data_IF_373884201962
#
_entry.id   IF_373884201962
#
_cell.length_a   1.000
_cell.length_b   1.000
_cell.length_c   1.000
_cell.angle_alpha   90.00
_cell.angle_beta   90.00
_cell.angle_gamma   90.00
#
_symmetry.space_group_name_H-M   'P 1'
#
loop_
_entity.id
_entity.type
_entity.pdbx_description
1 polymer ?
#
# COMPACT_ATOMS: atom_id res chain seq x y z
N UNK A 1 35.05 55.72 35.45
CA UNK A 1 34.00 54.35 35.38
C UNK A 1 32.66 54.76 35.01
N UNK A 2 32.20 54.49 34.13
CA UNK A 2 31.02 54.37 33.43
C UNK A 2 30.39 53.42 32.46
N UNK A 3 30.71 52.30 32.79
CA UNK A 3 30.22 51.16 31.18
C UNK A 3 28.85 51.48 30.94
N UNK A 4 29.10 51.68 29.35
CA UNK A 4 28.03 51.58 28.37
C UNK A 4 27.40 50.32 28.25
N UNK A 5 25.76 49.78 28.38
CA UNK A 5 25.49 48.31 28.25
C UNK A 5 25.17 48.53 26.67
N UNK A 6 25.98 47.65 25.88
CA UNK A 6 25.27 47.33 24.18
C UNK A 6 24.12 46.60 24.65
N UNK A 7 23.15 46.70 24.16
CA UNK A 7 22.34 45.90 23.78
C UNK A 7 22.10 45.07 22.98
N UNK A 8 22.28 43.71 23.01
CA UNK A 8 22.24 42.84 21.69
C UNK A 8 21.03 42.49 21.29
N UNK A 9 20.57 43.12 20.05
CA UNK A 9 19.55 42.36 19.51
C UNK A 9 19.94 41.10 19.33
N UNK A 10 19.16 39.76 19.39
CA UNK A 10 18.84 38.35 18.89
C UNK A 10 18.06 38.22 18.00
N UNK A 11 18.69 38.18 16.53
CA UNK A 11 17.82 38.18 15.66
C UNK A 11 17.94 36.39 16.04
N UNK A 12 16.82 35.71 15.96
CA UNK A 12 16.08 34.54 15.69
C UNK A 12 15.81 33.97 14.52
N UNK A 13 17.31 33.59 14.01
CA UNK A 13 16.58 32.89 12.53
C UNK A 13 15.87 31.62 13.10
N UNK A 14 14.42 31.79 12.93
CA UNK A 14 13.15 30.68 12.32
C UNK A 14 13.50 30.06 11.41
N UNK A 15 14.46 28.99 11.66
CA UNK A 15 14.77 28.27 10.34
C UNK A 15 12.93 27.28 10.36
N UNK A 16 12.43 27.88 9.02
CA UNK A 16 11.80 27.84 8.19
C UNK A 16 11.84 26.14 7.58
N UNK A 17 11.29 25.26 8.77
CA UNK A 17 11.35 24.02 8.15
C UNK A 17 10.67 23.96 6.93
N UNK A 18 11.28 23.35 5.85
CA UNK A 18 11.05 23.31 4.40
C UNK A 18 9.31 22.76 4.63
N UNK A 19 8.55 23.05 4.18
CA UNK A 19 6.82 22.62 3.96
C UNK A 19 6.59 22.05 3.16
N UNK A 20 7.54 20.94 2.41
CA UNK A 20 7.22 20.30 1.32
C UNK A 20 7.11 18.81 1.57
N UNK A 21 5.65 18.40 0.82
CA UNK A 21 5.60 16.62 1.63
C UNK A 21 6.43 15.82 1.02
N UNK A 22 6.63 15.14 2.26
CA UNK A 22 7.45 14.03 1.67
C UNK A 22 7.46 13.38 0.56
N UNK A 23 8.59 12.99 -0.04
CA UNK A 23 8.62 11.44 -1.14
C UNK A 23 8.24 9.93 -0.19
N UNK A 24 7.52 9.17 -1.09
CA UNK A 24 7.22 8.03 -0.44
C UNK A 24 8.65 7.19 -0.76
N UNK A 25 9.68 7.83 -1.21
CA UNK A 25 10.58 7.07 -1.34
C UNK A 25 11.71 7.23 0.15
N UNK A 26 11.74 8.39 0.08
CA UNK A 26 11.61 9.38 1.46
C UNK A 26 11.08 8.68 2.67
N UNK A 27 10.33 8.63 2.69
CA UNK A 27 8.96 7.94 3.73
C UNK A 27 9.40 6.39 4.26
N UNK A 28 9.75 5.67 2.92
CA UNK A 28 9.61 4.51 2.86
C UNK A 28 11.38 3.78 3.19
N UNK A 29 12.41 4.93 3.07
CA UNK A 29 13.71 4.29 3.19
C UNK A 29 14.26 3.80 4.53
N UNK A 30 14.90 2.78 4.66
CA UNK A 30 15.01 1.61 5.31
C UNK A 30 16.97 1.68 5.61
N UNK A 31 17.43 1.01 6.67
CA UNK A 31 18.87 0.44 6.95
C UNK A 31 19.29 -0.84 6.29
N UNK A 32 20.45 -0.76 6.52
CA UNK A 32 20.70 -2.63 6.20
C UNK A 32 20.31 -3.17 6.95
N UNK A 33 19.18 -3.64 7.43
CA UNK A 33 18.74 -4.37 8.38
C UNK A 33 17.42 -4.49 8.09
N UNK A 34 16.51 -3.30 7.12
CA UNK A 34 15.13 -3.11 7.09
C UNK A 34 14.55 -2.65 8.07
N UNK A 35 15.38 -1.99 8.91
CA UNK A 35 14.70 -0.95 9.89
C UNK A 35 14.30 0.64 9.22
N UNK A 36 13.22 1.10 9.33
CA UNK A 36 12.93 2.07 8.94
C UNK A 36 14.13 3.57 9.55
N UNK A 37 14.14 4.31 8.29
CA UNK A 37 15.43 5.29 8.49
C UNK A 37 14.72 6.67 8.60
N UNK A 38 13.54 6.67 8.27
CA UNK A 38 12.87 8.27 8.14
C UNK A 38 12.14 8.59 9.45
N UNK A 39 12.93 9.82 9.55
CA UNK A 39 12.93 10.88 11.00
C UNK A 39 12.56 12.38 10.93
N UNK A 40 11.29 12.13 10.11
CA UNK A 40 10.67 13.40 10.10
C UNK A 40 9.95 14.04 10.99
N UNK A 41 8.93 15.29 11.22
CA UNK A 41 8.10 15.59 12.38
C UNK A 41 7.19 14.51 12.89
N UNK A 42 6.52 14.30 13.57
CA UNK A 42 5.38 13.48 14.40
C UNK A 42 4.24 13.09 13.21
N UNK A 43 3.87 13.78 12.02
CA UNK A 43 3.12 13.73 11.01
C UNK A 43 3.99 13.61 9.40
N UNK A 44 3.66 12.82 8.60
CA UNK A 44 3.90 13.06 7.17
C UNK A 44 2.71 13.61 6.24
N UNK A 45 3.02 13.73 5.01
CA UNK A 45 2.03 14.29 3.91
C UNK A 45 2.20 13.44 3.15
N UNK A 46 2.03 12.80 2.16
CA UNK A 46 2.24 12.09 0.82
C UNK A 46 0.86 12.16 -0.26
N UNK A 47 1.40 12.37 -1.61
CA UNK A 47 0.22 12.29 -2.36
C UNK A 47 0.77 11.07 -3.71
N UNK A 48 -0.48 10.78 -3.82
CA UNK A 48 -0.09 8.75 -5.12
C UNK A 48 -2.03 8.75 -5.43
N UNK A 49 -1.64 7.49 -6.27
CA UNK A 49 -2.20 6.77 -7.15
C UNK A 49 -3.34 5.84 -6.31
N UNK A 50 -4.55 6.00 -5.62
CA UNK A 50 -4.86 5.01 -5.00
C UNK A 50 -5.28 3.58 -5.53
N UNK A 51 -4.31 2.20 -4.81
CA UNK A 51 -4.29 1.09 -5.86
C UNK A 51 -5.44 0.10 -5.77
N UNK A 52 -5.73 0.48 -4.61
CA UNK A 52 -7.11 -0.90 -3.87
C UNK A 52 -8.59 -0.11 -3.34
N UNK A 53 -9.51 -0.96 -3.80
CA UNK A 53 -10.53 -0.74 -2.89
C UNK A 53 -10.03 -1.42 -1.12
N UNK A 54 -10.24 -0.44 0.08
CA UNK A 54 -10.46 -1.10 1.26
C UNK A 54 -11.29 -2.07 1.73
N UNK A 55 -12.10 -2.05 1.08
CA UNK A 55 -13.22 -2.98 1.19
C UNK A 55 -12.95 -4.93 0.74
N UNK A 56 -11.97 -4.55 -0.66
CA UNK A 56 -11.24 -5.85 -1.08
C UNK A 56 -10.14 -6.55 0.11
N UNK A 57 -9.61 -5.86 0.69
CA UNK A 57 -8.10 -5.85 1.33
C UNK A 57 -8.86 -6.30 2.50
N UNK A 58 -9.17 -5.91 3.31
CA UNK A 58 -8.77 -6.36 5.23
C UNK A 58 -10.95 -6.56 5.36
N UNK A 59 -11.02 -7.11 6.45
CA UNK A 59 -12.64 -7.37 7.04
C UNK A 59 -12.31 -5.61 7.92
N UNK A 60 -13.55 -4.81 7.30
CA UNK A 60 -13.96 -3.50 8.35
C UNK A 60 -14.83 -3.99 9.30
N UNK A 61 -15.39 -5.25 9.62
CA UNK A 61 -16.81 -5.87 10.31
C UNK A 61 -16.15 -5.32 11.73
N UNK A 62 -17.29 -4.61 12.41
CA UNK A 62 -16.71 -4.48 13.95
C UNK A 62 -17.14 -5.43 14.69
N UNK A 63 -16.49 -5.45 16.34
CA UNK A 63 -17.16 -6.61 16.95
C UNK A 63 -16.08 -6.08 18.16
N UNK A 64 -16.12 -5.02 18.97
CA UNK A 64 -15.93 -5.08 20.29
C UNK A 64 -16.16 -5.62 21.99
N UNK A 65 -17.12 -6.50 21.12
CA UNK A 65 -17.29 -7.51 21.79
C UNK A 65 -16.06 -8.61 21.90
N UNK A 66 -15.37 -8.59 20.97
CA UNK A 66 -14.06 -9.38 20.48
C UNK A 66 -12.90 -9.02 21.79
N UNK A 67 -13.12 -9.82 22.68
CA UNK A 67 -11.64 -9.16 23.63
C UNK A 67 -10.24 -10.46 23.67
N UNK A 68 -10.52 -11.10 21.82
CA UNK A 68 -9.43 -12.25 22.38
C UNK A 68 -8.11 -11.80 22.27
N UNK A 69 -7.18 -12.06 23.03
CA UNK A 69 -5.70 -11.34 22.77
C UNK A 69 -5.20 -11.63 21.68
N UNK A 70 -4.09 -10.52 20.98
CA UNK A 70 -3.63 -10.42 19.72
C UNK A 70 -5.53 -10.41 18.57
N UNK A 71 -5.95 -10.34 18.63
CA UNK A 71 -7.32 -9.93 17.92
C UNK A 71 -7.32 -8.48 17.43
N UNK A 72 -7.67 -7.73 16.09
CA UNK A 72 -7.73 -6.84 16.09
C UNK A 72 -9.20 -6.39 15.52
N UNK A 73 -9.76 -7.56 15.39
CA UNK A 73 -11.09 -7.43 14.46
C UNK A 73 -11.26 -6.50 13.86
N UNK A 74 -12.06 -5.23 13.53
CA UNK A 74 -11.81 -4.36 12.47
C UNK A 74 -10.78 -4.25 11.92
N UNK A 75 -10.38 -3.83 10.46
CA UNK A 75 -9.38 -3.64 10.14
C UNK A 75 -9.58 -3.11 8.89
N UNK A 76 -8.93 -1.90 8.74
CA UNK A 76 -8.87 -0.65 7.57
C UNK A 76 -7.18 -0.94 6.49
N UNK A 77 -7.42 -1.04 5.55
CA UNK A 77 -6.20 -0.99 4.66
C UNK A 77 -6.37 -0.30 3.31
N UNK A 78 -5.57 1.13 2.62
CA UNK A 78 -5.58 1.38 1.62
C UNK A 78 -3.81 1.50 0.77
N UNK A 79 -3.22 1.13 -0.24
CA UNK A 79 -2.80 1.23 -1.05
C UNK A 79 -2.23 2.36 -2.06
N UNK A 80 -1.42 3.03 -1.90
CA UNK A 80 -1.80 4.15 -2.65
C UNK A 80 0.04 4.88 -3.27
N UNK A 81 0.38 4.87 -4.65
CA UNK A 81 1.73 5.00 -5.13
C UNK A 81 1.98 6.36 -5.67
N UNK A 82 3.30 6.74 -5.67
CA UNK A 82 3.46 8.08 -6.21
C UNK A 82 3.75 7.74 -7.31
N UNK A 83 3.98 9.09 -8.33
CA UNK A 83 3.86 9.64 -9.31
C UNK A 83 5.40 10.52 -10.26
N UNK A 84 5.71 10.29 -11.33
CA UNK A 84 6.59 10.80 -11.86
C UNK A 84 8.14 9.96 -10.98
N UNK A 85 8.91 10.31 -10.70
CA UNK A 85 10.05 10.03 -10.34
C UNK A 85 10.41 9.34 -9.05
N UNK A 86 8.67 9.94 -8.29
CA UNK A 86 8.89 8.85 -6.92
C UNK A 86 7.62 7.69 -7.09
N UNK A 87 7.94 6.55 -7.68
CA UNK A 87 7.14 5.51 -7.86
C UNK A 87 6.87 4.62 -7.08
N UNK A 88 7.51 5.19 -5.37
CA UNK A 88 7.46 4.42 -4.14
C UNK A 88 5.64 4.20 -3.98
N UNK A 89 5.50 3.46 -3.18
CA UNK A 89 4.15 3.58 -2.51
C UNK A 89 4.02 2.82 -1.02
N UNK A 90 2.87 3.67 -0.39
CA UNK A 90 2.44 3.43 0.99
C UNK A 90 1.24 3.17 1.51
N UNK A 91 1.18 2.12 2.76
CA UNK A 91 0.29 1.86 3.23
C UNK A 91 -0.25 2.86 4.34
N UNK A 92 -1.91 2.95 4.22
CA UNK A 92 -2.69 3.63 5.31
C UNK A 92 -2.95 2.76 5.62
N UNK A 93 -3.20 2.19 7.09
CA UNK A 93 -3.48 0.94 8.20
C UNK A 93 -4.47 1.84 9.49
N UNK A 94 -5.70 1.01 9.95
CA UNK A 94 -6.32 1.57 10.49
C UNK A 94 -6.59 -0.32 11.21
N UNK A 95 -7.04 -0.21 12.48
CA UNK A 95 -7.67 -1.15 13.11
C UNK A 95 -8.06 -0.99 14.35
N UNK A 96 -9.25 -1.58 14.70
CA UNK A 96 -10.60 -0.92 15.74
C UNK A 96 -9.77 -1.82 17.35
N UNK A 97 -9.15 -2.83 17.50
CA UNK A 97 -8.94 -3.29 18.59
C UNK A 97 -7.25 -3.48 19.19
N UNK A 98 -6.97 -2.37 18.74
CA UNK A 98 -5.58 -2.63 19.69
C UNK A 98 -4.97 -2.51 20.80
N UNK A 99 -6.71 -2.45 21.95
CA UNK A 99 -6.03 -2.95 22.99
C UNK A 99 -6.46 -4.03 23.60
N UNK A 100 -6.38 -5.04 22.36
CA UNK A 100 -6.19 -6.49 22.29
C UNK A 100 -4.49 -7.06 22.18
N UNK A 101 -3.77 -6.21 21.73
CA UNK A 101 -2.77 -5.85 22.23
C UNK A 101 -1.98 -6.54 23.59
N UNK A 102 -0.95 -7.17 24.03
CA UNK A 102 -0.93 -7.27 25.39
C UNK A 102 0.23 -5.92 25.79
N UNK A 103 0.72 -4.52 25.19
CA UNK A 103 1.69 -4.06 25.26
C UNK A 103 0.64 -2.36 24.65
N UNK A 104 -0.29 -2.54 24.59
CA UNK A 104 -1.57 -1.24 24.20
C UNK A 104 -2.25 -1.27 25.53
N UNK A 105 -2.72 0.54 25.79
CA UNK A 105 -3.43 0.50 26.96
C UNK A 105 -4.76 -0.61 26.49
N UNK A 106 -5.81 -0.68 27.49
CA UNK A 106 -6.83 -1.59 27.37
C UNK A 106 -7.77 -0.53 26.92
N UNK A 107 -7.56 0.79 26.96
CA UNK A 107 -8.26 2.09 26.56
C UNK A 107 -8.09 2.36 24.93
N UNK A 108 -6.89 1.72 23.81
CA UNK A 108 -6.74 2.13 22.73
C UNK A 108 -7.55 1.13 21.85
N UNK A 109 -8.98 1.35 21.78
CA UNK A 109 -9.81 0.41 21.06
C UNK A 109 -10.88 1.45 20.82
N UNK A 110 -11.45 1.46 19.49
CA UNK A 110 -12.68 1.78 19.28
C UNK A 110 -14.02 0.56 19.43
N UNK A 111 -14.80 1.57 20.09
CA UNK A 111 -16.17 0.57 19.93
C UNK A 111 -16.75 0.62 18.73
N UNK A 112 -17.87 -0.15 18.55
CA UNK A 112 -18.41 -0.37 17.09
C UNK A 112 -19.15 0.53 16.55
N UNK A 113 -19.62 1.35 17.24
CA UNK A 113 -20.20 3.28 17.04
C UNK A 113 -18.96 3.76 16.21
N UNK A 114 -17.55 4.24 17.27
CA UNK A 114 -16.87 4.73 17.35
C UNK A 114 -16.19 4.40 15.96
N UNK A 115 -15.94 2.81 15.55
CA UNK A 115 -15.46 2.61 14.66
C UNK A 115 -16.28 2.73 13.42
N UNK A 116 -17.49 2.57 13.26
CA UNK A 116 -18.51 3.16 12.22
C UNK A 116 -18.18 4.42 12.01
N UNK A 117 -18.32 5.21 12.83
CA UNK A 117 -17.98 6.76 11.93
C UNK A 117 -16.56 7.21 12.01
N UNK A 118 -15.45 6.50 12.45
CA UNK A 118 -14.04 6.49 11.63
C UNK A 118 -13.90 6.49 10.48
N UNK A 119 -14.72 5.24 10.30
CA UNK A 119 -14.73 4.25 8.59
C UNK A 119 -15.74 5.49 8.02
N UNK A 120 -16.82 6.03 8.47
CA UNK A 120 -17.69 7.16 7.59
C UNK A 120 -16.76 8.16 7.61
N UNK A 121 -16.09 8.75 7.92
CA UNK A 121 -15.00 9.96 7.87
C UNK A 121 -14.06 9.65 7.34
N UNK A 122 -13.29 8.49 7.44
CA UNK A 122 -12.38 8.35 6.18
C UNK A 122 -12.53 8.07 4.84
N UNK A 123 -14.06 7.51 5.00
CA UNK A 123 -14.29 6.81 3.23
C UNK A 123 -15.36 8.47 2.78
N UNK A 124 -15.25 9.27 3.58
CA UNK A 124 -16.29 10.78 2.93
C UNK A 124 -15.78 11.31 1.93
N UNK A 125 -14.50 10.83 2.04
CA UNK A 125 -14.18 11.86 0.25
C UNK A 125 -14.62 11.25 -1.11
N UNK A 126 -15.06 9.44 -0.61
CA UNK A 126 -15.39 8.83 -1.72
C UNK A 126 -14.52 8.65 -2.93
N UNK A 127 -13.08 8.09 -2.89
CA UNK A 127 -12.29 8.05 -3.60
C UNK A 127 -12.14 6.41 -4.36
N UNK A 128 -11.71 6.37 -5.02
CA UNK A 128 -12.02 4.72 -5.36
C UNK A 128 -10.49 4.74 -6.59
N UNK A 129 -10.45 3.19 -7.18
CA UNK A 129 -9.44 2.91 -7.25
C UNK A 129 -8.79 3.60 -8.50
N UNK A 130 -7.64 4.43 -8.47
CA UNK A 130 -7.20 5.29 -10.03
C UNK A 130 -7.24 6.74 -9.58
N UNK A 131 -7.71 6.93 -8.34
CA UNK A 131 -7.78 8.02 -8.16
C UNK A 131 -6.82 8.79 -7.38
N UNK A 132 -6.09 10.11 -7.26
CA UNK A 132 -5.25 10.83 -7.14
C UNK A 132 -5.56 11.32 -5.52
N UNK A 133 -4.91 10.64 -4.67
CA UNK A 133 -5.29 11.54 -3.31
C UNK A 133 -4.05 12.01 -2.56
N UNK A 134 -4.43 12.49 -1.55
CA UNK A 134 -3.04 13.33 -0.45
C UNK A 134 -3.81 12.95 1.09
N UNK A 135 -2.82 12.26 1.74
CA UNK A 135 -2.71 11.40 2.83
C UNK A 135 -1.98 12.18 3.89
N UNK A 136 -2.54 12.56 5.00
CA UNK A 136 -1.66 13.54 6.14
C UNK A 136 -2.00 12.13 7.50
N UNK A 137 -1.02 12.26 8.12
CA UNK A 137 -1.09 11.29 9.57
C UNK A 137 0.06 11.23 10.34
N UNK A 138 0.10 10.84 11.51
CA UNK A 138 0.89 9.51 11.82
C UNK A 138 1.58 8.82 11.69
N UNK A 139 2.60 8.33 11.58
CA UNK A 139 3.40 6.35 10.79
C UNK A 139 3.73 6.00 12.57
N UNK A 140 4.14 4.38 11.66
CA UNK A 140 4.86 3.50 12.59
C UNK A 140 5.14 2.62 11.84
N UNK A 141 6.76 2.14 11.65
CA UNK A 141 7.20 1.05 10.79
C UNK A 141 6.33 -0.22 11.67
N UNK A 142 6.29 -0.94 10.65
CA UNK A 142 6.12 -2.36 10.73
C UNK A 142 6.30 -3.25 10.03
N UNK A 143 7.31 -4.45 9.90
CA UNK A 143 7.19 -5.72 9.68
C UNK A 143 7.70 -5.53 8.15
N UNK A 144 8.63 -4.39 8.14
CA UNK A 144 9.32 -3.99 6.98
C UNK A 144 8.80 -2.77 5.81
N UNK A 145 7.53 -2.04 6.19
CA UNK A 145 7.27 -0.98 5.56
C UNK A 145 6.89 0.22 6.73
N UNK A 146 6.80 1.51 6.57
CA UNK A 146 6.62 2.73 7.38
C UNK A 146 5.07 2.94 6.61
N UNK A 147 4.15 2.56 7.66
CA UNK A 147 2.82 3.23 7.53
C UNK A 147 1.76 4.28 8.12
N UNK A 148 1.26 4.78 6.93
CA UNK A 148 0.84 6.14 8.01
C UNK A 148 -0.65 5.05 8.56
N UNK A 149 -0.96 6.18 9.87
CA UNK A 149 -1.63 5.21 11.38
C UNK A 149 -1.79 6.13 12.51
N UNK A 150 -2.47 5.60 13.43
CA UNK A 150 -2.87 6.57 13.92
C UNK A 150 -2.04 5.61 15.80
N UNK A 151 -0.73 5.30 15.43
CA UNK A 151 -0.22 4.74 16.59
C UNK A 151 -0.57 4.16 17.46
N UNK A 152 -1.68 3.43 17.07
CA UNK A 152 -2.28 2.65 18.07
C UNK A 152 -2.96 3.53 19.25
N UNK A 153 -3.58 4.76 18.94
CA UNK A 153 -4.43 5.83 19.41
C UNK A 153 -5.54 5.97 18.82
N UNK A 154 -6.55 5.67 19.70
CA UNK A 154 -7.98 6.46 19.32
C UNK A 154 -8.50 7.57 19.50
N UNK A 155 -7.26 8.49 19.84
CA UNK A 155 -7.61 9.85 20.36
C UNK A 155 -7.59 10.66 18.78
N UNK A 156 -9.13 11.85 18.56
CA UNK A 156 -9.14 12.03 17.17
C UNK A 156 -7.93 12.97 16.56
N UNK A 157 -7.34 13.79 17.91
CA UNK A 157 -5.89 13.98 17.34
C UNK A 157 -4.14 13.34 16.58
N UNK A 158 -5.07 11.60 16.77
CA UNK A 158 -3.57 10.95 15.99
C UNK A 158 -4.66 10.64 14.57
N UNK A 159 -6.26 10.79 14.21
CA UNK A 159 -6.65 10.71 13.13
C UNK A 159 -5.79 11.30 11.89
N UNK A 160 -5.38 10.01 10.90
CA UNK A 160 -4.84 10.33 9.68
C UNK A 160 -6.50 11.34 8.35
N UNK A 161 -5.93 11.64 8.02
CA UNK A 161 -6.77 12.20 6.61
C UNK A 161 -6.47 11.96 5.59
N UNK A 162 -7.49 11.62 4.84
CA UNK A 162 -7.55 11.75 3.22
C UNK A 162 -8.58 12.78 2.35
N UNK A 163 -7.33 13.40 1.76
CA UNK A 163 -8.10 14.38 0.79
C UNK A 163 -8.18 13.55 -0.99
N UNK A 164 -9.65 14.03 -1.54
CA UNK A 164 -9.41 13.43 -2.98
C UNK A 164 -8.87 14.82 -3.14
N UNK A 165 -7.59 14.39 -4.08
CA UNK A 165 -7.64 15.79 -5.61
C UNK A 165 -7.50 15.72 -6.85
N UNK A 166 -7.67 14.23 -7.13
CA UNK A 166 -8.29 14.31 -8.67
C UNK A 166 -8.67 13.13 -9.05
N UNK A 167 -9.86 12.52 -9.29
CA UNK A 167 -11.16 11.49 -9.43
C UNK A 167 -10.27 11.29 -11.17
N UNK A 168 -10.67 9.88 -11.18
CA UNK A 168 -9.87 9.05 -12.57
C UNK A 168 -8.83 9.70 -13.17
N UNK A 169 -7.38 9.34 -12.74
CA UNK A 169 -6.28 9.83 -13.16
C UNK A 169 -6.39 8.25 -13.21
N UNK A 170 -6.59 7.38 -13.19
CA UNK A 170 -6.53 5.64 -13.87
C UNK A 170 -4.81 5.18 -13.03
N UNK A 171 -4.74 4.29 -13.48
CA UNK A 171 -3.99 3.24 -12.48
C UNK A 171 -2.44 3.68 -13.12
N UNK A 172 -1.58 3.14 -12.54
CA UNK A 172 -0.04 3.25 -13.12
C UNK A 172 -0.26 2.13 -13.94
N UNK A 173 0.31 2.55 -14.96
CA UNK A 173 0.56 1.25 -15.94
C UNK A 173 1.42 -0.19 -14.68
N UNK A 174 1.12 -0.27 -14.60
CA UNK A 174 1.82 -2.08 -14.03
C UNK A 174 3.36 -2.59 -14.95
N UNK A 175 4.92 -2.33 -13.91
CA UNK A 175 5.58 -2.60 -14.73
C UNK A 175 5.86 -3.82 -14.36
N UNK A 176 6.37 -4.34 -15.46
CA UNK A 176 6.55 -5.93 -15.87
C UNK A 176 8.11 -6.20 -15.34
N UNK A 177 7.58 -7.44 -14.43
CA UNK A 177 8.87 -7.78 -13.50
C UNK A 177 9.09 -9.15 -13.30
N UNK A 178 10.27 -9.86 -13.51
CA UNK A 178 10.81 -10.89 -13.64
C UNK A 178 10.77 -11.34 -12.01
N UNK A 179 10.91 -12.99 -12.01
CA UNK A 179 11.01 -13.55 -10.55
C UNK A 179 12.83 -13.18 -10.35
N UNK A 180 13.66 -12.98 -11.39
CA UNK A 180 14.89 -12.95 -11.46
C UNK A 180 15.01 -11.41 -11.00
N UNK A 181 14.36 -10.64 -10.89
CA UNK A 181 14.44 -9.06 -10.69
C UNK A 181 14.32 -8.83 -9.08
N UNK A 182 13.51 -9.65 -8.19
CA UNK A 182 13.10 -10.15 -7.26
C UNK A 182 14.06 -11.01 -6.22
N UNK A 183 14.70 -11.99 -6.83
CA UNK A 183 15.28 -12.82 -6.44
C UNK A 183 16.24 -13.38 -6.93
N UNK A 184 17.74 -14.04 -6.27
CA UNK A 184 19.00 -14.17 -6.53
C UNK A 184 19.01 -16.07 -7.29
N UNK A 185 19.90 -16.57 -7.23
CA UNK A 185 19.64 -17.61 -8.15
C UNK A 185 19.67 -18.92 -7.04
N UNK A 186 19.32 -18.96 -5.83
CA UNK A 186 19.06 -19.41 -4.65
C UNK A 186 17.61 -18.89 -4.39
N UNK A 187 17.08 -18.21 -5.10
CA UNK A 187 15.61 -18.26 -4.84
C UNK A 187 15.22 -17.48 -3.80
N UNK A 188 16.56 -16.79 -3.18
CA UNK A 188 16.34 -15.53 -1.95
C UNK A 188 15.91 -14.20 -2.04
N UNK A 189 15.43 -13.87 -2.12
CA UNK A 189 15.27 -11.93 -2.16
C UNK A 189 16.39 -11.26 -2.15
N UNK A 190 16.42 -10.65 -3.09
CA UNK A 190 17.18 -9.52 -3.26
C UNK A 190 16.72 -8.42 -2.40
N UNK A 191 17.43 -8.07 -1.27
CA UNK A 191 17.40 -6.74 -0.58
C UNK A 191 18.49 -5.62 -0.82
N UNK A 192 17.74 -4.62 -1.12
CA UNK A 192 18.79 -3.21 -1.66
C UNK A 192 17.82 -1.87 -0.27
N UNK A 193 18.81 -1.17 0.35
CA UNK A 193 18.26 -0.78 1.36
C UNK A 193 18.35 1.10 0.64
N UNK A 194 19.23 1.01 -0.53
CA UNK A 194 19.06 2.13 -1.91
C UNK A 194 17.64 1.93 -2.61
N UNK A 195 17.00 1.06 -2.87
CA UNK A 195 15.62 0.69 -2.87
C UNK A 195 15.59 0.58 -5.09
N UNK A 196 17.22 0.18 -5.29
CA UNK A 196 17.83 0.65 -6.82
C UNK A 196 17.35 -0.63 -7.89
N UNK A 197 17.22 -2.26 -6.66
CA UNK A 197 16.78 -3.50 -7.39
C UNK A 197 15.92 -4.15 -6.10
N UNK A 198 15.47 -5.20 -6.39
CA UNK A 198 15.08 -6.18 -5.47
C UNK A 198 13.43 -5.82 -5.02
N UNK A 199 13.04 -6.85 -4.47
CA UNK A 199 12.01 -6.11 -3.62
C UNK A 199 11.67 -4.75 -2.58
N UNK A 200 13.08 -4.11 -2.37
CA UNK A 200 12.68 -3.11 -1.88
C UNK A 200 11.96 -1.69 -2.77
N UNK A 201 12.74 -2.23 -4.24
CA UNK A 201 12.32 -1.28 -5.54
C UNK A 201 10.90 -1.24 -5.56
N UNK A 202 10.34 -2.27 -5.64
CA UNK A 202 8.76 -2.45 -5.68
C UNK A 202 7.69 -2.62 -5.11
N UNK A 203 8.31 -2.94 -3.65
CA UNK A 203 7.41 -2.80 -2.51
C UNK A 203 6.00 -1.47 -2.52
N UNK A 204 5.29 -1.77 -2.77
CA UNK A 204 3.73 -1.48 -2.52
C UNK A 204 3.89 -0.30 -3.43
N UNK A 205 3.91 -0.64 -5.00
CA UNK A 205 3.59 -0.63 -6.10
C UNK A 205 3.00 -1.63 -7.07
N UNK A 206 2.39 -1.08 -8.24
CA UNK A 206 1.73 -2.04 -8.83
C UNK A 206 2.54 -2.83 -9.87
N UNK A 207 2.41 -3.76 -9.75
CA UNK A 207 3.61 -4.91 -11.00
C UNK A 207 2.84 -5.98 -11.73
N UNK A 208 3.42 -6.47 -12.68
CA UNK A 208 3.23 -7.56 -13.49
C UNK A 208 3.95 -8.51 -13.65
N UNK A 209 3.75 -9.80 -13.39
CA UNK A 209 4.23 -10.60 -13.56
C UNK A 209 3.75 -12.16 -14.52
N UNK A 210 4.89 -12.15 -15.68
CA UNK A 210 4.57 -12.88 -16.61
C UNK A 210 5.04 -14.04 -16.90
N UNK A 211 4.14 -15.33 -17.71
CA UNK A 211 4.29 -16.54 -17.97
C UNK A 211 4.58 -17.23 -16.57
N UNK A 212 3.73 -16.64 -15.26
CA UNK A 212 4.01 -17.82 -14.64
C UNK A 212 3.07 -19.19 -14.12
N UNK A 213 2.97 -19.92 -13.36
CA UNK A 213 2.09 -21.19 -13.24
C UNK A 213 1.61 -20.74 -11.30
N UNK A 214 0.44 -21.40 -11.03
CA UNK A 214 0.11 -21.74 -9.44
C UNK A 214 0.77 -22.79 -8.93
N UNK A 215 1.53 -22.75 -8.11
CA UNK A 215 2.39 -23.97 -7.56
C UNK A 215 1.32 -25.14 -7.04
N UNK A 216 0.10 -24.23 -6.06
CA UNK A 216 -0.67 -25.21 -5.42
C UNK A 216 -1.48 -24.54 -5.58
N UNK A 217 -2.95 -24.55 -6.09
CA UNK A 217 -4.13 -23.96 -6.31
C UNK A 217 -5.05 -24.45 -5.13
N UNK A 218 -4.87 -25.14 -3.71
CA UNK A 218 -5.15 -25.13 -2.89
C UNK A 218 -5.56 -24.36 -1.87
N UNK A 219 -5.13 -23.62 -1.79
CA UNK A 219 -5.14 -22.27 -1.28
C UNK A 219 -6.33 -20.82 -1.53
N UNK A 220 -6.63 -21.71 -2.99
CA UNK A 220 -7.48 -20.49 -3.41
C UNK A 220 -8.93 -20.06 -2.11
N UNK A 221 -9.05 -18.96 -2.33
CA UNK A 221 -10.01 -18.31 -1.77
C UNK A 221 -9.99 -17.09 -1.05
N UNK A 222 -11.05 -16.12 -0.30
CA UNK A 222 -10.56 -15.00 0.11
C UNK A 222 -9.68 -15.31 1.39
N UNK A 223 -8.93 -14.24 1.29
CA UNK A 223 -7.57 -14.15 2.78
C UNK A 223 -6.46 -15.47 2.46
N UNK A 224 -6.65 -16.38 1.20
CA UNK A 224 -6.21 -16.98 0.79
C UNK A 224 -4.48 -17.30 0.23
N UNK A 225 -3.45 -17.71 0.72
CA UNK A 225 -2.16 -17.79 0.07
C UNK A 225 -1.51 -18.41 -1.20
N UNK A 226 -0.96 -18.23 -1.83
CA UNK A 226 -0.89 -19.36 -3.46
C UNK A 226 0.44 -18.90 -3.41
N UNK A 227 1.41 -19.98 -4.21
CA UNK A 227 2.60 -19.38 -4.80
C UNK A 227 2.37 -19.41 -6.16
N UNK A 228 3.20 -18.35 -6.61
CA UNK A 228 3.24 -18.03 -8.00
C UNK A 228 4.92 -19.09 -8.32
N UNK A 229 5.12 -19.64 -9.71
CA UNK A 229 6.10 -20.02 -10.51
C UNK A 229 6.66 -19.91 -11.46
N UNK A 230 7.90 -20.04 -12.23
CA UNK A 230 8.53 -19.85 -13.50
C UNK A 230 8.78 -21.18 -13.39
N UNK A 231 9.06 -22.00 -12.72
CA UNK A 231 9.88 -23.31 -12.56
C UNK A 231 10.65 -23.23 -12.25
N UNK A 232 11.42 -22.41 -11.99
CA UNK A 232 13.11 -22.35 -11.34
C UNK A 232 12.91 -21.83 -9.87
N UNK A 233 12.26 -20.58 -9.38
CA UNK A 233 11.85 -19.49 -8.96
C UNK A 233 10.63 -19.60 -8.32
N UNK A 234 9.59 -19.08 -6.98
CA UNK A 234 9.18 -18.53 -6.39
C UNK A 234 8.73 -17.46 -5.92
N UNK A 235 7.51 -17.24 -5.97
CA UNK A 235 6.63 -15.74 -5.31
C UNK A 235 5.58 -16.13 -4.50
N UNK A 236 5.54 -15.65 -2.88
CA UNK A 236 3.94 -15.65 -2.44
C UNK A 236 3.14 -14.70 -3.19
N UNK A 237 1.65 -14.92 -3.17
CA UNK A 237 0.86 -14.48 -3.49
C UNK A 237 -0.45 -14.44 -2.25
N UNK A 238 -0.58 -13.50 -2.02
CA UNK A 238 -1.75 -13.41 -1.27
C UNK A 238 -3.26 -12.51 -1.79
N UNK A 239 -4.08 -13.07 -1.32
CA UNK A 239 -5.54 -13.31 -1.94
C UNK A 239 -6.12 -12.30 -1.21
N UNK A 240 -6.82 -10.94 -1.48
CA UNK A 240 -7.84 -10.16 -1.19
C UNK A 240 -9.01 -11.10 -1.03
N UNK A 241 -10.27 -10.32 -0.54
CA UNK A 241 -11.46 -11.00 -0.49
C UNK A 241 -12.35 -10.65 -1.55
N UNK A 242 -11.68 -9.93 -2.48
CA UNK A 242 -13.07 -9.42 -3.71
C UNK A 242 -13.77 -10.65 -3.67
N UNK A 243 -14.97 -10.03 -4.68
CA UNK A 243 -16.36 -10.62 -4.57
C UNK A 243 -15.77 -12.03 -5.92
N UNK A 244 -14.63 -11.89 -6.71
CA UNK A 244 -14.25 -12.57 -7.84
C UNK A 244 -13.42 -14.10 -7.45
N UNK A 245 -12.95 -13.73 -5.51
CA UNK A 245 -12.43 -14.33 -4.97
C UNK A 245 -13.27 -15.39 -4.56
N UNK A 246 -13.43 -16.87 -4.98
CA UNK A 246 -14.35 -17.36 -3.63
C UNK A 246 -14.49 -19.28 -4.31
N UNK A 247 -14.71 -19.74 -3.16
CA UNK A 247 -14.93 -21.45 -3.51
C UNK A 247 -15.37 -21.69 -4.86
N UNK A 248 -14.33 -22.40 -5.85
CA UNK A 248 -14.72 -23.23 -7.20
C UNK A 248 -14.57 -21.76 -7.95
N UNK A 249 -13.95 -20.40 -8.03
CA UNK A 249 -13.61 -19.43 -9.06
C UNK A 249 -12.67 -19.59 -10.01
N UNK A 250 -11.81 -20.27 -9.31
CA UNK A 250 -10.18 -20.92 -9.96
C UNK A 250 -10.85 -21.09 -11.00
N UNK A 251 -10.42 -20.41 -12.65
CA UNK A 251 -10.68 -21.04 -13.75
C UNK A 251 -9.24 -20.88 -14.64
N UNK A 252 -8.12 -20.49 -13.77
CA UNK A 252 -6.79 -20.04 -14.59
C UNK A 252 -6.26 -21.05 -14.93
N UNK A 253 -5.92 -20.82 -16.34
CA UNK A 253 -4.62 -21.53 -17.56
C UNK A 253 -3.97 -21.92 -16.21
N UNK A 254 -3.12 -23.18 -17.25
CA UNK A 254 -1.53 -23.67 -16.84
C UNK A 254 -0.71 -22.72 -16.49
N UNK A 255 -0.65 -21.60 -17.31
CA UNK A 255 0.30 -20.44 -17.39
C UNK A 255 -0.67 -19.50 -18.11
N UNK A 256 -0.37 -18.25 -16.87
CA UNK A 256 -0.94 -16.92 -16.82
C UNK A 256 -0.03 -15.89 -16.20
N UNK A 257 -0.18 -14.64 -16.68
CA UNK A 257 0.14 -13.40 -15.90
C UNK A 257 -0.55 -13.16 -14.76
N UNK A 258 0.50 -12.32 -13.70
CA UNK A 258 -0.61 -11.96 -12.29
C UNK A 258 -0.24 -10.46 -12.90
N UNK A 259 -1.05 -9.58 -12.31
CA UNK A 259 -1.29 -8.40 -11.67
C UNK A 259 -1.17 -7.91 -10.29
N UNK A 260 -0.82 -7.56 -9.23
CA UNK A 260 -0.77 -7.08 -8.21
C UNK A 260 0.32 -6.18 -7.11
N UNK A 261 -0.22 -5.89 -6.52
CA UNK A 261 0.32 -4.87 -5.51
C UNK A 261 1.98 -5.82 -4.75
N UNK A 262 2.93 -5.62 -4.64
CA UNK A 262 4.46 -6.04 -4.41
C UNK A 262 4.09 -5.55 -2.82
N UNK A 263 3.75 -6.11 -1.92
CA UNK A 263 3.79 -5.58 -0.48
C UNK A 263 5.25 -6.92 0.31
N UNK A 264 5.25 -6.01 1.46
CA UNK A 264 6.16 -6.77 2.53
C UNK A 264 6.02 -6.53 3.74
N UNK A 265 5.02 -7.58 4.43
CA UNK A 265 4.69 -7.74 5.82
C UNK A 265 5.36 -8.90 6.51
N UNK A 266 6.92 -8.99 6.83
CA UNK A 266 7.47 -9.85 7.25
C UNK A 266 7.91 -9.61 8.41
N UNK A 267 8.44 -10.36 9.66
CA UNK A 267 9.31 -10.38 10.71
C UNK A 267 10.82 -10.20 9.96
N UNK A 268 10.99 -11.02 9.01
CA UNK A 268 12.33 -11.26 8.56
C UNK A 268 12.16 -9.74 7.69
N UNK A 269 12.99 -8.60 8.10
CA UNK A 269 12.85 -6.88 7.48
C UNK A 269 13.55 -6.83 6.23
N UNK A 270 14.06 -8.13 5.84
CA UNK A 270 15.28 -7.87 4.75
C UNK A 270 14.64 -9.11 3.31
N UNK A 271 13.65 -9.33 3.72
CA UNK A 271 12.67 -10.90 2.99
C UNK A 271 11.31 -10.71 3.07
N UNK A 272 10.32 -12.25 2.87
CA UNK A 272 9.30 -12.18 2.92
C UNK A 272 8.45 -10.93 1.91
N UNK A 273 8.97 -11.09 0.68
CA UNK A 273 7.93 -10.20 0.19
C UNK A 273 6.78 -10.97 -0.57
N UNK A 274 5.75 -10.58 -0.85
CA UNK A 274 4.86 -10.96 -1.20
C UNK A 274 4.04 -10.36 -2.54
N UNK A 275 3.12 -10.99 -3.06
CA UNK A 275 1.91 -10.08 -4.47
C UNK A 275 0.85 -9.70 -3.60
N UNK A 276 0.21 -8.85 -3.35
CA UNK A 276 -1.07 -8.98 -3.22
C UNK A 276 -2.32 -8.71 -4.23
N UNK A 277 -2.95 -9.50 -4.15
CA UNK A 277 -4.15 -9.66 -5.41
C UNK A 277 -5.07 -9.73 -5.02
N UNK A 278 -6.35 -8.43 -4.96
CA UNK A 278 -7.22 -8.04 -4.10
C UNK A 278 -8.20 -8.60 -4.55
N UNK A 279 -8.71 -8.68 -5.93
CA UNK A 279 -9.99 -9.47 -6.60
C UNK A 279 -9.83 -10.13 -7.84
N UNK A 280 -10.68 -10.90 -8.52
CA UNK A 280 -10.25 -11.65 -9.09
C UNK A 280 -11.12 -11.26 -10.28
N UNK A 281 -11.22 -10.73 -11.79
CA UNK A 281 -12.11 -10.67 -13.14
C UNK A 281 -12.86 -12.21 -13.64
N UNK A 282 -11.90 -13.26 -13.42
CA UNK A 282 -12.77 -14.28 -14.02
C UNK A 282 -12.31 -14.63 -15.21
N UNK A 283 -11.27 -14.09 -15.76
CA UNK A 283 -10.95 -14.19 -17.21
C UNK A 283 -10.11 -15.73 -17.65
N UNK A 284 -9.39 -16.33 -16.53
CA UNK A 284 -8.74 -17.46 -17.00
C UNK A 284 -7.60 -17.16 -17.33
N UNK A 285 -6.73 -16.10 -18.05
CA UNK A 285 -5.75 -15.82 -18.23
C UNK A 285 -5.09 -15.22 -17.47
N UNK A 286 -5.42 -14.45 -16.78
CA UNK A 286 -4.51 -13.08 -15.84
C UNK A 286 -5.13 -13.06 -14.60
N UNK A 287 -4.37 -13.24 -13.76
CA UNK A 287 -4.80 -13.23 -12.29
C UNK A 287 -4.75 -11.62 -12.00
N UNK A 288 -5.74 -10.99 -11.72
CA UNK A 288 -5.83 -9.43 -11.32
C UNK A 288 -7.28 -9.18 -10.95
N UNK A 289 -6.94 -7.82 -10.41
CA UNK A 289 -8.55 -7.00 -10.13
C UNK A 289 -9.23 -6.17 -11.58
N UNK A 290 -9.59 -6.27 -11.77
CA UNK A 290 -10.50 -6.03 -13.38
C UNK A 290 -9.91 -4.61 -13.43
N UNK A 291 -9.97 -3.88 -12.56
CA UNK A 291 -9.19 -2.32 -12.26
C UNK A 291 -7.87 -2.30 -13.32
N UNK A 292 -7.04 -3.88 -12.03
CA UNK A 292 -5.81 -3.86 -12.44
C UNK A 292 -5.27 -4.19 -13.59
N UNK A 293 -6.35 -4.97 -14.40
CA UNK A 293 -6.21 -5.30 -15.74
C UNK A 293 -6.28 -4.77 -17.21
N UNK A 294 -6.97 -3.83 -16.84
CA UNK A 294 -7.36 -2.95 -16.97
C UNK A 294 -6.31 -1.46 -17.60
N UNK A 295 -5.67 -1.51 -16.70
CA UNK A 295 -4.29 -0.73 -16.86
C UNK A 295 -3.20 -1.71 -17.34
N UNK A 296 -3.36 -2.75 -17.86
CA UNK A 296 -2.14 -2.95 -19.03
C UNK A 296 -2.72 -3.26 -20.01
N UNK A 297 -3.74 -3.06 -20.03
CA UNK A 297 -4.90 -3.33 -21.32
C UNK A 297 -4.42 -1.53 -22.08
N UNK A 298 -3.77 -1.93 -23.85
CA UNK A 298 -3.51 -0.47 -24.47
C UNK A 298 -4.56 -0.05 -25.17
N UNK A 299 -5.16 1.30 -24.27
CA UNK A 299 -6.27 1.92 -25.24
C UNK A 299 -5.73 2.30 -26.44
N UNK A 300 -5.80 1.67 -27.78
CA UNK A 300 -5.61 2.09 -28.66
C UNK A 300 -6.42 3.58 -28.57
N UNK A 301 -5.53 4.88 -28.99
CA UNK A 301 -6.42 6.14 -28.96
C UNK A 301 -7.22 6.06 -30.40
N UNK A 302 -8.70 6.59 -30.15
CA UNK A 302 -9.43 6.93 -31.72
C UNK A 302 -8.38 7.87 -32.91
N UNK A 303 -8.06 6.77 -33.80
CA UNK A 303 -7.83 7.45 -35.37
C UNK A 303 -8.69 8.69 -35.45
N UNK A 304 -8.58 10.15 -35.18
CA UNK A 304 -9.32 11.12 -35.91
C UNK A 304 -9.24 11.60 -37.29
N UNK A 305 -10.71 10.62 -37.60
CA UNK A 305 -10.77 10.82 -39.49
C UNK A 305 -10.90 11.80 -39.88
N UNK A 306 -9.78 12.93 -40.32
CA UNK A 306 -9.65 13.97 -40.89
C UNK A 306 -10.90 14.17 -41.92
N UNK A 307 -12.04 15.11 -41.86
CA UNK A 307 -12.95 15.39 -42.40
C UNK A 307 -12.60 15.64 -43.89
N UNK A 308 -13.00 14.93 -45.10
CA UNK A 308 -12.86 14.61 -46.23
C UNK A 308 -13.46 16.10 -46.71
N UNK A 309 -12.48 16.92 -47.40
CA UNK A 309 -13.14 18.44 -47.89
C UNK A 309 -13.73 18.04 -49.23
N UNK A 310 -14.82 17.52 -49.75
CA UNK A 310 -15.40 17.79 -51.04
C UNK A 310 -15.02 18.77 -52.14
N UNK A 311 -14.52 18.75 -53.03
CA UNK A 311 -14.47 19.98 -54.03
C UNK A 311 -15.45 19.76 -55.08
#
# INVERSE_FOLDING_TARGET
MRNAWVVGALIGLALAGSLWAATHTEFQAVNAAGESTYTAAQTVTLEGIVLNNPADMLDPTPDDANVQMYNIVGQWQLFFQGEGDDLAGTALYMGQMYSNLPWISPDGGYSNEEWVAELTRLNAAQFSVGDRIRATGYFLSYKGKTNINEQHNDNPDHDFTIELIQKGVGLPKPEVVTLDDLKDDQDQFIFDPARLVGGERYQSRLIKIEGVSIADPNGWGPYGELTITDGVKTLPVWLGRGTGIYAGSYNLNEVIDVIGILDQESTALVDGYRLLVLNYDGNGEVLAAPDHRRADEVVEEPVEEQPVLEQ
#
